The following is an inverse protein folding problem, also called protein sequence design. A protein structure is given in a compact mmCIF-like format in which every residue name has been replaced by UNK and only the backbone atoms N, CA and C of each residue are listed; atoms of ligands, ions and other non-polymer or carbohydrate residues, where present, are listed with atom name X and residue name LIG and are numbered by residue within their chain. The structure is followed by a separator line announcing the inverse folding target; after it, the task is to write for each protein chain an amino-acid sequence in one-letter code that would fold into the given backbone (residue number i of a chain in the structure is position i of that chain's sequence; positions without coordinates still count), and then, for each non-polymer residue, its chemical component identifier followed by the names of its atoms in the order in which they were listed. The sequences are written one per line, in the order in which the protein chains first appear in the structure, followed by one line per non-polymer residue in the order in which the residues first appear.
data_IF_513961546326
#
_entry.id   IF_513961546326
#
_cell.length_a   1.000
_cell.length_b   1.000
_cell.length_c   1.000
_cell.angle_alpha   90.00
_cell.angle_beta   90.00
_cell.angle_gamma   90.00
#
_symmetry.space_group_name_H-M   'P 1'
#
loop_
_entity.id
_entity.type
_entity.pdbx_description
1 polymer ?
#
# COMPACT_ATOMS: atom_id res chain seq x y z
N UNK A 1 21.95 4.64 -1.26
CA UNK A 1 20.32 4.18 -0.99
C UNK A 1 19.68 5.60 -0.24
N UNK A 2 18.56 5.93 -0.26
CA UNK A 2 17.18 6.79 0.15
C UNK A 2 16.76 5.92 1.43
N UNK A 3 16.62 6.57 2.39
CA UNK A 3 15.45 5.81 3.41
C UNK A 3 14.70 6.06 3.75
N UNK A 4 13.46 4.85 3.94
CA UNK A 4 12.31 5.01 3.83
C UNK A 4 11.65 5.96 4.84
N UNK A 5 10.62 6.77 4.23
CA UNK A 5 9.48 7.75 4.93
C UNK A 5 9.37 7.18 6.12
N UNK A 6 9.12 6.28 6.59
CA UNK A 6 8.59 5.34 7.20
C UNK A 6 9.84 5.93 9.06
N UNK A 7 11.09 6.05 8.25
CA UNK A 7 12.10 6.39 9.15
C UNK A 7 12.00 7.98 9.59
N UNK A 8 11.79 8.69 8.81
CA UNK A 8 11.05 10.21 9.04
C UNK A 8 10.25 10.40 9.73
N UNK A 9 8.97 9.40 9.93
CA UNK A 9 7.46 9.71 10.43
C UNK A 9 6.53 9.83 9.33
N UNK A 10 7.11 9.77 8.01
CA UNK A 10 6.12 10.29 6.87
C UNK A 10 5.28 9.43 6.34
N UNK A 11 5.64 8.40 7.12
CA UNK A 11 4.53 7.19 6.55
C UNK A 11 3.52 6.33 7.19
N UNK A 12 2.83 5.50 6.82
CA UNK A 12 1.65 5.13 7.37
C UNK A 12 1.64 3.74 6.71
N UNK A 13 1.53 2.17 7.45
CA UNK A 13 1.24 0.93 6.35
C UNK A 13 -0.47 0.88 7.35
N UNK A 14 -1.27 0.69 5.93
CA UNK A 14 -2.48 0.42 6.77
C UNK A 14 -2.75 -1.07 6.35
N UNK A 15 -3.51 -1.74 7.31
CA UNK A 15 -4.05 -3.48 7.85
C UNK A 15 -3.31 -4.14 6.47
N UNK A 16 -1.77 -4.82 6.88
CA UNK A 16 -0.18 -5.31 6.33
C UNK A 16 -1.23 -6.62 5.90
N UNK A 17 -1.90 -7.08 6.03
CA UNK A 17 -2.52 -8.60 5.70
C UNK A 17 -3.30 -8.18 4.74
N UNK A 18 -4.82 -7.52 4.58
CA UNK A 18 -5.56 -7.09 3.64
C UNK A 18 -4.65 -5.97 2.40
N UNK A 19 -4.18 -5.51 2.94
CA UNK A 19 -2.92 -4.67 1.78
C UNK A 19 -1.69 -5.35 1.65
N UNK A 20 -1.40 -6.13 1.11
CA UNK A 20 -0.11 -6.60 1.09
C UNK A 20 0.69 -5.78 0.33
N UNK A 21 2.47 -5.76 0.52
CA UNK A 21 3.19 -5.98 -0.19
C UNK A 21 2.77 -6.87 -1.50
N UNK A 22 3.25 -6.87 -2.18
CA UNK A 22 3.53 -7.58 -4.16
C UNK A 22 4.14 -7.40 -4.69
N UNK A 23 5.49 -8.03 -4.23
CA UNK A 23 6.67 -7.97 -5.79
C UNK A 23 6.70 -9.31 -6.67
N UNK A 24 6.46 -9.02 -7.68
CA UNK A 24 6.83 -9.96 -8.97
C UNK A 24 5.36 -11.10 -8.23
N UNK A 25 4.25 -10.99 -8.15
CA UNK A 25 3.36 -11.67 -7.64
C UNK A 25 3.33 -12.22 -6.36
N UNK A 26 4.38 -12.33 -5.57
CA UNK A 26 4.75 -12.74 -4.43
C UNK A 26 4.54 -11.86 -3.12
N UNK A 27 4.22 -11.93 -1.56
CA UNK A 27 4.67 -11.84 -0.75
C UNK A 27 5.20 -12.73 0.34
N UNK A 28 5.38 -11.97 1.32
CA UNK A 28 6.31 -12.45 2.46
C UNK A 28 5.48 -13.11 3.45
N UNK A 29 4.11 -12.93 3.16
CA UNK A 29 2.81 -13.27 4.14
C UNK A 29 2.01 -14.20 3.57
N UNK A 30 1.68 -15.41 4.08
CA UNK A 30 1.13 -16.33 2.99
C UNK A 30 -0.30 -15.78 3.69
N UNK A 31 -0.97 -15.15 4.93
CA UNK A 31 -2.46 -14.75 5.01
C UNK A 31 -2.65 -13.91 4.21
N UNK A 32 -2.31 -13.45 3.43
CA UNK A 32 -2.03 -11.93 2.48
C UNK A 32 -2.83 -12.20 1.20
N UNK A 33 -2.57 -13.29 0.99
CA UNK A 33 -2.63 -14.13 -0.80
C UNK A 33 -4.27 -14.06 -0.69
N UNK A 34 -5.35 -14.14 -0.27
CA UNK A 34 -6.81 -13.88 -0.33
C UNK A 34 -6.99 -12.37 -1.06
N UNK A 35 -6.02 -11.52 -0.31
CA UNK A 35 -6.04 -10.40 -0.79
C UNK A 35 -5.27 -10.01 -1.61
N UNK A 36 -4.77 -10.69 -3.06
CA UNK A 36 -3.73 -10.05 -4.18
C UNK A 36 -5.41 -9.86 -4.95
N UNK A 37 -6.77 -10.26 -5.32
CA UNK A 37 -7.82 -9.88 -6.41
C UNK A 37 -8.17 -8.53 -5.82
N UNK A 38 -7.85 -7.31 -6.12
CA UNK A 38 -8.09 -6.49 -5.84
C UNK A 38 -10.34 -6.10 -6.51
N UNK A 39 -10.20 -6.61 -6.93
CA UNK A 39 -11.71 -6.52 -7.57
C UNK A 39 -12.24 -6.62 -6.89
N UNK A 40 -12.43 -8.08 -5.98
CA UNK A 40 -13.42 -8.53 -4.92
C UNK A 40 -12.95 -7.55 -3.25
N UNK A 41 -13.32 -6.59 -3.18
CA UNK A 41 -13.18 -5.77 -2.12
C UNK A 41 -13.87 -6.43 -0.74
N UNK A 42 -13.18 -6.48 0.50
CA UNK A 42 -13.09 -7.55 1.71
C UNK A 42 -13.07 -6.18 2.62
N UNK A 43 -13.17 -6.34 3.90
CA UNK A 43 -13.02 -5.41 4.95
C UNK A 43 -11.55 -4.88 5.56
N UNK A 44 -11.00 -3.77 5.44
CA UNK A 44 -9.63 -3.64 5.95
C UNK A 44 -9.14 -3.13 4.67
N UNK A 45 -9.30 -3.58 3.38
CA UNK A 45 -8.66 -3.07 1.88
C UNK A 45 -8.82 -1.76 1.83
N UNK A 46 -7.54 -1.30 1.13
CA UNK A 46 -7.37 0.57 0.77
C UNK A 46 -8.89 0.54 -0.70
N UNK A 47 -9.51 1.44 -0.32
CA UNK A 47 -10.87 1.78 -1.58
C UNK A 47 -10.06 3.19 -1.85
N UNK A 48 -10.80 3.21 -2.96
CA UNK A 48 -10.57 5.01 -3.88
C UNK A 48 -11.14 6.13 -2.50
N UNK A 49 -12.42 5.51 -1.49
CA UNK A 49 -12.33 6.87 -0.87
C UNK A 49 -10.84 7.27 0.75
N UNK A 50 -10.11 6.40 1.01
CA UNK A 50 -9.02 6.21 1.49
C UNK A 50 -8.01 7.09 0.60
N UNK A 51 -7.53 6.49 -0.74
CA UNK A 51 -6.89 7.02 -1.36
C UNK A 51 -6.82 8.59 -1.83
N UNK A 52 -8.55 8.95 -1.75
CA UNK A 52 -8.50 10.50 -1.84
C UNK A 52 -8.04 11.11 -0.71
N UNK A 53 -8.20 10.55 0.50
CA UNK A 53 -8.04 11.09 1.91
C UNK A 53 -6.65 11.39 1.98
N UNK A 54 -5.85 10.80 1.67
CA UNK A 54 -4.20 11.11 1.65
C UNK A 54 -3.77 11.52 0.40
N UNK A 55 -4.48 11.26 -0.60
CA UNK A 55 -4.10 12.73 -2.09
C UNK A 55 -4.62 13.82 -1.22
N UNK A 56 -5.55 14.57 -0.74
CA UNK A 56 -5.77 15.34 0.08
C UNK A 56 -4.86 16.12 0.97
N UNK A 57 -3.94 15.47 1.54
CA UNK A 57 -2.98 15.75 2.30
C UNK A 57 -1.61 15.66 1.49
N UNK A 58 -1.69 15.60 0.06
CA UNK A 58 -0.26 15.42 -0.73
C UNK A 58 0.29 14.30 -0.49
N UNK A 59 -0.30 13.38 0.22
CA UNK A 59 0.64 12.00 0.36
C UNK A 59 0.16 11.14 -0.40
N UNK A 60 0.84 9.95 -1.38
CA UNK A 60 1.13 9.43 -2.34
C UNK A 60 0.60 7.94 -2.02
N UNK A 61 0.40 6.99 -2.64
CA UNK A 61 -0.25 5.25 -2.05
C UNK A 61 0.88 4.43 -3.39
N UNK A 62 1.50 3.46 -2.58
CA UNK A 62 2.15 1.93 -3.08
C UNK A 62 1.42 1.73 -3.94
N UNK A 63 0.14 1.54 -4.03
CA UNK A 63 -0.83 0.66 -4.90
C UNK A 63 -0.76 1.11 -5.93
N UNK A 64 -0.64 2.68 -6.49
CA UNK A 64 -0.43 3.47 -7.64
C UNK A 64 0.97 3.23 -8.68
N UNK A 65 1.85 2.67 -7.64
CA UNK A 65 3.52 2.52 -8.22
C UNK A 65 3.35 1.55 -9.90
N UNK A 66 4.02 1.83 -10.65
CA UNK A 66 4.53 1.71 -11.87
C UNK A 66 4.90 0.11 -11.91
N UNK A 67 4.46 -0.72 -12.66
CA UNK A 67 4.77 -2.02 -13.02
C UNK A 67 4.80 -3.23 -11.67
N UNK A 68 4.95 -4.55 -11.75
CA UNK A 68 4.74 -5.44 -10.95
C UNK A 68 4.88 -5.98 -9.57
N UNK A 69 5.54 -4.42 -8.93
CA UNK A 69 5.20 -4.54 -7.46
C UNK A 69 4.22 -3.32 -6.95
N UNK A 70 3.95 -3.62 -5.81
CA UNK A 70 2.42 -3.10 -5.51
C UNK A 70 2.73 -2.87 -3.64
N UNK A 71 2.65 -1.88 -3.57
CA UNK A 71 3.09 -1.69 -2.10
C UNK A 71 1.41 -1.29 -1.39
N UNK A 72 0.20 -2.27 -1.40
CA UNK A 72 -0.80 -1.27 -0.69
C UNK A 72 -1.14 -0.99 0.57
N UNK A 73 -0.23 -1.26 1.52
CA UNK A 73 -0.70 -0.54 2.60
C UNK A 73 0.02 0.77 3.06
N UNK A 74 1.06 1.12 1.68
CA UNK A 74 2.01 2.22 2.42
C UNK A 74 1.36 3.10 1.67
N UNK A 75 1.28 4.41 2.38
CA UNK A 75 0.79 5.79 2.35
C UNK A 75 2.33 6.21 2.85
N UNK A 76 3.09 7.24 2.23
CA UNK A 76 3.93 8.29 2.53
C UNK A 76 3.93 9.33 1.24
N UNK A 77 4.75 10.57 2.66
CA UNK A 77 4.59 12.18 1.81
C UNK A 77 5.16 12.12 0.31
N UNK A 78 6.06 11.51 0.02
CA UNK A 78 6.73 11.55 -1.00
C UNK A 78 6.40 10.06 -1.72
N UNK A 79 5.24 9.04 -1.34
CA UNK A 79 4.76 8.34 -2.52
C UNK A 79 5.35 7.29 -2.51
N UNK A 80 6.87 6.98 -2.22
CA UNK A 80 7.57 6.47 -2.34
C UNK A 80 7.86 5.35 -0.74
#
# INVERSE_FOLDING_TARGET
GTWSEHAFGEAVDLNPVENPYVGCGQTRSPSSRPYFNRSWHRPGMVTAAVVRAFQSIGWGWGGSWTGSTKDYMHFSATGH
#
